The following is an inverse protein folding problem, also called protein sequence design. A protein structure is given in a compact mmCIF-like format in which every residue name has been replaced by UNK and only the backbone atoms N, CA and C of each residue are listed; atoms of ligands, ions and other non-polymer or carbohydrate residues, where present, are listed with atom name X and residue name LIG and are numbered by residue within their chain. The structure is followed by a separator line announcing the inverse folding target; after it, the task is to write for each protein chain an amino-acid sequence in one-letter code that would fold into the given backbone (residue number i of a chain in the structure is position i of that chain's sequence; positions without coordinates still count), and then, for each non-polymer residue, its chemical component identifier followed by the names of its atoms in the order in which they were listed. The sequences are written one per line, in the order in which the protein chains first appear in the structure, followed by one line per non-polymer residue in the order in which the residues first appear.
data_IF_183998759055
#
_entry.id   IF_183998759055
#
_cell.length_a   1.000
_cell.length_b   1.000
_cell.length_c   1.000
_cell.angle_alpha   90.00
_cell.angle_beta   90.00
_cell.angle_gamma   90.00
#
_symmetry.space_group_name_H-M   'P 1'
#
loop_
_entity.id
_entity.type
_entity.pdbx_description
1 polymer ?
#
# COMPACT_ATOMS: atom_id res chain seq x y z
N UNK A 1 29.73 -1.77 3.60
CA UNK A 1 29.16 -1.02 2.64
C UNK A 1 28.07 -0.71 1.82
N UNK A 2 27.10 0.36 1.55
CA UNK A 2 26.36 0.50 1.13
C UNK A 2 26.09 0.35 -0.70
N UNK A 3 24.76 -0.21 -0.71
CA UNK A 3 25.19 0.03 -2.30
C UNK A 3 23.78 -0.13 -2.89
N UNK A 4 23.64 0.61 -3.85
CA UNK A 4 21.92 0.48 -4.74
C UNK A 4 21.78 -0.27 -5.79
N UNK A 5 20.84 -1.13 -5.82
CA UNK A 5 20.48 -2.39 -7.16
C UNK A 5 20.39 -1.03 -7.92
N UNK A 6 20.88 -0.98 -9.38
CA UNK A 6 20.48 0.13 -10.68
C UNK A 6 19.74 -0.90 -11.27
N UNK A 7 20.49 -2.22 -11.83
CA UNK A 7 19.78 -2.81 -12.71
C UNK A 7 20.09 -4.45 -12.53
N UNK A 8 19.06 -5.59 -12.50
CA UNK A 8 19.16 -6.97 -12.69
C UNK A 8 19.42 -7.59 -13.90
N UNK A 9 20.23 -8.29 -14.11
CA UNK A 9 20.73 -8.98 -15.51
C UNK A 9 19.86 -10.31 -15.17
N UNK A 10 18.93 -10.66 -16.14
CA UNK A 10 18.39 -11.81 -16.31
C UNK A 10 16.90 -10.88 -15.88
N UNK A 11 16.41 -12.53 -16.05
CA UNK A 11 14.56 -12.59 -16.69
C UNK A 11 13.70 -13.58 -15.19
N UNK A 12 12.92 -13.42 -14.13
CA UNK A 12 12.23 -14.82 -14.29
C UNK A 12 13.43 -15.33 -12.81
N UNK A 13 13.53 -16.64 -12.85
CA UNK A 13 14.36 -17.28 -11.55
C UNK A 13 15.95 -17.34 -12.63
N UNK A 14 16.14 -17.35 -13.43
CA UNK A 14 17.34 -17.11 -14.08
C UNK A 14 17.82 -16.06 -13.99
N UNK A 15 18.49 -14.98 -13.14
CA UNK A 15 18.89 -13.90 -12.70
C UNK A 15 20.40 -14.28 -12.61
N UNK A 16 21.47 -13.73 -13.31
CA UNK A 16 22.54 -14.03 -13.29
C UNK A 16 23.37 -12.96 -12.41
N UNK A 17 22.97 -12.17 -12.68
CA UNK A 17 23.92 -10.65 -11.77
C UNK A 17 23.29 -9.64 -11.52
N UNK A 18 23.44 -8.58 -10.86
CA UNK A 18 23.02 -7.46 -10.47
C UNK A 18 24.21 -6.10 -11.09
N UNK A 19 23.66 -5.23 -11.52
CA UNK A 19 24.70 -4.08 -11.59
C UNK A 19 24.50 -3.21 -10.37
N UNK A 20 25.01 -2.66 -9.58
CA UNK A 20 25.16 -2.51 -8.11
C UNK A 20 25.84 -0.49 -8.39
N UNK A 21 25.37 0.37 -7.96
CA UNK A 21 25.94 2.09 -7.41
C UNK A 21 26.59 1.72 -5.88
N UNK A 22 27.89 1.07 -5.63
CA UNK A 22 28.57 1.68 -4.41
C UNK A 22 28.08 2.74 -3.91
N UNK A 23 27.37 3.49 -2.45
CA UNK A 23 27.17 4.43 -2.38
C UNK A 23 28.55 4.63 -1.16
N UNK A 24 28.81 3.82 -0.64
CA UNK A 24 29.77 3.76 0.31
C UNK A 24 30.96 2.75 0.79
N UNK A 25 32.11 3.08 0.48
CA UNK A 25 33.24 1.92 0.99
C UNK A 25 34.16 2.28 2.40
N UNK A 26 34.21 1.19 3.41
CA UNK A 26 34.45 1.13 4.53
C UNK A 26 35.92 1.72 4.55
N UNK A 27 36.64 2.59 5.57
CA UNK A 27 37.63 2.92 5.91
C UNK A 27 38.52 1.59 5.74
N UNK A 28 39.87 1.57 5.21
CA UNK A 28 40.94 0.43 4.53
C UNK A 28 40.90 -0.89 3.43
N UNK A 29 39.65 -0.26 2.66
CA UNK A 29 39.46 -1.16 1.12
C UNK A 29 40.34 0.00 0.25
N UNK A 30 40.36 0.87 0.21
CA UNK A 30 40.64 1.84 -1.18
C UNK A 30 41.67 1.81 -1.46
N UNK A 31 42.73 0.65 -1.41
CA UNK A 31 44.09 0.75 -1.99
C UNK A 31 44.87 -0.54 -1.93
N UNK A 32 43.92 -1.71 -2.32
CA UNK A 32 44.28 -2.85 -2.58
C UNK A 32 43.63 -3.14 -4.20
N UNK A 33 45.06 -3.28 -5.03
CA UNK A 33 44.62 -3.33 -6.25
C UNK A 33 45.45 -4.66 -6.91
N UNK A 34 45.88 -5.65 -6.29
CA UNK A 34 46.56 -6.94 -6.36
C UNK A 34 45.53 -8.38 -6.05
N UNK A 35 44.65 -8.14 -5.11
CA UNK A 35 43.53 -9.34 -5.86
C UNK A 35 42.25 -8.59 -5.65
N UNK A 36 41.59 -10.17 -6.28
CA UNK A 36 40.14 -9.84 -6.71
C UNK A 36 39.55 -10.36 -5.17
N UNK A 37 38.32 -9.14 -4.19
CA UNK A 37 37.88 -9.16 -3.50
C UNK A 37 36.46 -10.06 -3.73
N UNK A 38 36.43 -10.78 -3.10
CA UNK A 38 35.33 -11.34 -3.23
C UNK A 38 34.42 -10.57 -1.86
N UNK A 39 32.98 -10.04 -2.58
CA UNK A 39 31.96 -9.37 -1.53
C UNK A 39 30.86 -10.04 -1.51
N UNK A 40 30.62 -10.49 0.12
CA UNK A 40 28.94 -11.18 -0.13
C UNK A 40 28.07 -9.90 0.34
N UNK A 41 27.04 -10.10 -0.88
CA UNK A 41 26.24 -8.84 -0.89
C UNK A 41 24.64 -9.50 -0.53
N UNK A 42 24.34 -8.83 0.63
CA UNK A 42 22.91 -9.04 0.83
C UNK A 42 22.16 -8.34 0.41
N UNK A 43 21.05 -8.67 -0.24
CA UNK A 43 20.02 -7.82 -0.07
C UNK A 43 19.16 -7.16 0.90
N UNK A 44 19.29 -5.54 1.18
CA UNK A 44 18.80 -5.31 2.51
C UNK A 44 17.48 -5.11 1.75
N UNK A 45 16.20 -5.34 1.88
CA UNK A 45 14.68 -5.27 1.11
C UNK A 45 14.15 -5.06 3.06
N UNK A 46 12.81 -3.46 2.27
CA UNK A 46 12.04 -3.22 3.17
C UNK A 46 11.43 -4.61 3.94
N UNK A 47 10.93 -4.61 5.33
CA UNK A 47 9.88 -6.02 5.99
C UNK A 47 9.21 -5.65 4.44
N UNK A 48 8.08 -7.08 4.55
CA UNK A 48 6.77 -7.10 3.85
C UNK A 48 6.09 -6.54 5.17
N UNK A 49 4.76 -5.89 4.63
CA UNK A 49 4.08 -5.40 5.73
C UNK A 49 2.39 -6.07 4.84
N UNK A 50 2.08 -6.14 6.14
CA UNK A 50 0.23 -6.88 6.22
C UNK A 50 0.61 -8.70 5.79
N UNK A 51 1.89 -9.05 6.70
CA UNK A 51 2.36 -10.36 6.41
C UNK A 51 1.42 -11.33 6.72
N UNK A 52 0.55 -11.65 7.94
CA UNK A 52 -0.22 -12.30 7.91
C UNK A 52 -2.12 -11.59 8.01
N UNK A 53 -1.94 -10.47 6.89
CA UNK A 53 -3.48 -9.76 6.69
C UNK A 53 -3.66 -9.69 5.23
N UNK A 54 -4.87 -9.91 5.11
CA UNK A 54 -5.08 -9.87 3.45
C UNK A 54 -5.50 -8.31 3.64
N UNK A 55 -4.81 -7.43 3.26
CA UNK A 55 -5.71 -5.70 3.34
C UNK A 55 -6.55 -5.27 1.99
N UNK A 56 -7.77 -5.07 2.17
CA UNK A 56 -8.60 -4.44 1.15
C UNK A 56 -8.76 -2.41 1.49
N UNK A 57 -8.84 -1.98 0.62
CA UNK A 57 -8.79 -0.74 0.38
C UNK A 57 -9.89 -0.05 0.04
N UNK A 58 -10.74 1.17 0.48
CA UNK A 58 -11.44 1.75 -0.02
C UNK A 58 -11.68 3.01 0.08
N UNK A 59 -12.75 3.99 -0.09
CA UNK A 59 -12.39 5.32 0.40
C UNK A 59 -14.06 5.48 0.61
N UNK A 60 -13.94 6.81 1.31
CA UNK A 60 -15.22 7.82 1.58
C UNK A 60 -14.71 9.11 1.40
N UNK A 61 -15.95 10.04 1.16
CA UNK A 61 -15.55 11.77 0.82
C UNK A 61 -16.31 12.16 2.19
N UNK A 62 -15.95 13.48 2.31
CA UNK A 62 -16.56 14.24 2.73
C UNK A 62 -16.79 15.74 2.41
N UNK A 63 -17.59 15.91 2.39
CA UNK A 63 -18.01 17.12 2.07
C UNK A 63 -18.36 18.47 3.11
N UNK A 64 -18.40 19.69 2.22
CA UNK A 64 -18.31 21.00 2.74
C UNK A 64 -19.02 20.96 4.12
N UNK A 65 -20.33 20.69 4.19
CA UNK A 65 -21.26 20.31 5.33
C UNK A 65 -21.00 19.52 6.61
N UNK A 66 -19.54 18.86 6.34
CA UNK A 66 -19.01 18.07 7.30
C UNK A 66 -20.21 16.43 7.13
N UNK A 67 -20.95 16.33 6.28
CA UNK A 67 -21.52 15.26 5.93
C UNK A 67 -20.24 14.14 5.21
N UNK A 68 -20.43 12.76 5.84
CA UNK A 68 -19.57 11.71 5.04
C UNK A 68 -20.55 10.74 4.27
N UNK A 69 -19.99 10.50 3.22
CA UNK A 69 -20.68 9.42 2.34
C UNK A 69 -20.37 8.39 2.74
N UNK A 70 -21.36 7.32 1.97
CA UNK A 70 -20.69 5.89 2.34
C UNK A 70 -19.51 5.38 1.62
N UNK A 71 -19.43 4.04 2.46
CA UNK A 71 -17.99 4.16 1.73
C UNK A 71 -18.22 3.66 0.31
N UNK A 72 -16.98 3.60 -0.36
CA UNK A 72 -17.02 2.89 -1.84
C UNK A 72 -16.68 1.03 -1.66
N UNK A 73 -17.08 0.46 -2.87
CA UNK A 73 -16.90 -1.01 -2.73
C UNK A 73 -15.43 -1.06 -1.96
N UNK A 74 -14.96 -1.76 -1.16
CA UNK A 74 -13.66 -2.38 -1.02
C UNK A 74 -12.99 -3.27 -2.04
N UNK A 75 -11.15 -3.04 -2.76
CA UNK A 75 -11.14 -3.52 -3.36
C UNK A 75 -11.21 -5.32 -3.02
N UNK A 76 -10.63 -6.21 -3.93
CA UNK A 76 -10.14 -7.26 -3.97
C UNK A 76 -8.22 -7.53 -2.73
N UNK A 77 -8.50 -8.03 -1.96
CA UNK A 77 -7.66 -8.69 -1.38
C UNK A 77 -6.08 -8.13 -1.68
N UNK A 78 -5.44 -7.75 -1.32
CA UNK A 78 -4.10 -7.46 -1.62
C UNK A 78 -3.08 -8.38 -0.93
N UNK A 79 -2.52 -8.91 -2.40
CA UNK A 79 -1.55 -10.68 -2.03
C UNK A 79 -0.85 -10.73 -2.62
N UNK A 80 0.47 -10.52 -2.44
CA UNK A 80 1.74 -11.06 -3.20
C UNK A 80 2.25 -12.52 -2.21
N UNK A 81 1.94 -13.62 -3.02
CA UNK A 81 2.15 -14.82 -2.64
C UNK A 81 3.85 -14.79 -2.49
N UNK A 82 4.42 -16.21 -1.38
CA UNK A 82 5.69 -16.68 -1.34
C UNK A 82 5.79 -17.78 -1.87
N UNK A 83 7.35 -17.65 -2.02
CA UNK A 83 7.02 -19.25 -2.77
C UNK A 83 6.56 -20.69 -2.03
N UNK A 84 6.05 -21.68 -2.85
CA UNK A 84 5.70 -22.77 -2.16
C UNK A 84 6.65 -23.60 -1.28
N UNK A 85 6.13 -23.17 -0.03
CA UNK A 85 6.96 -24.29 0.93
C UNK A 85 6.22 -24.49 2.04
N UNK A 86 5.57 -25.80 1.76
CA UNK A 86 5.03 -26.58 2.81
C UNK A 86 6.21 -27.17 3.93
N UNK A 87 5.75 -27.11 5.20
CA UNK A 87 6.48 -27.83 6.46
C UNK A 87 5.05 -28.49 6.81
N UNK A 88 5.71 -30.11 7.09
CA UNK A 88 4.24 -30.49 7.62
C UNK A 88 4.21 -30.53 9.08
N UNK A 89 5.73 -29.96 9.67
CA UNK A 89 5.65 -29.92 11.26
C UNK A 89 5.06 -28.41 11.62
N UNK A 90 5.27 -27.64 10.94
CA UNK A 90 4.77 -26.32 10.90
C UNK A 90 3.24 -26.21 10.81
N UNK A 91 2.70 -27.54 9.91
CA UNK A 91 1.23 -27.05 9.78
C UNK A 91 0.31 -26.52 8.39
N UNK A 92 1.82 -25.08 7.95
CA UNK A 92 1.03 -24.19 6.74
C UNK A 92 2.38 -24.05 5.97
N UNK A 93 1.71 -23.19 4.92
CA UNK A 93 2.51 -23.07 3.38
C UNK A 93 2.54 -21.57 3.57
N UNK A 94 4.53 -20.76 2.87
CA UNK A 94 4.63 -19.88 3.40
C UNK A 94 4.20 -18.73 2.28
N UNK A 95 3.44 -19.72 0.96
CA UNK A 95 3.11 -19.18 -0.18
C UNK A 95 1.78 -18.06 0.76
N UNK A 96 1.01 -18.78 1.69
CA UNK A 96 0.17 -18.01 2.55
C UNK A 96 0.73 -16.71 3.15
N UNK A 97 1.74 -16.67 3.20
CA UNK A 97 2.39 -15.19 3.81
C UNK A 97 2.32 -14.13 2.99
N UNK A 98 2.08 -13.09 2.71
CA UNK A 98 1.94 -11.92 2.00
C UNK A 98 3.47 -10.76 1.86
N UNK A 99 3.76 -10.76 0.59
CA UNK A 99 5.07 -10.34 0.30
C UNK A 99 5.14 -8.88 -0.05
N UNK A 100 3.66 -8.39 0.32
CA UNK A 100 3.96 -7.02 -0.04
C UNK A 100 4.95 -6.01 0.60
N UNK A 101 5.53 -5.57 -0.14
CA UNK A 101 6.17 -4.38 0.25
C UNK A 101 6.17 -2.92 0.05
N UNK A 102 5.27 -2.68 -0.56
CA UNK A 102 5.16 -1.37 -1.34
C UNK A 102 3.72 -1.24 -1.99
N UNK A 103 2.37 -0.99 -1.78
CA UNK A 103 1.19 -0.52 -1.88
C UNK A 103 0.97 0.66 -2.96
N UNK A 104 0.29 1.31 -4.36
CA UNK A 104 -0.25 1.86 -4.46
C UNK A 104 -1.50 1.95 -4.72
N UNK A 105 -2.36 3.23 -4.27
CA UNK A 105 -4.10 3.27 -4.20
C UNK A 105 -4.14 4.21 -5.14
N UNK A 106 -5.13 4.02 -6.46
CA UNK A 106 -5.06 4.60 -7.81
C UNK A 106 -6.26 4.95 -8.15
N UNK A 107 -6.82 5.77 -8.73
CA UNK A 107 -8.25 6.73 -9.29
C UNK A 107 -9.37 6.58 -7.99
N UNK A 108 -8.87 6.93 -6.64
CA UNK A 108 -10.09 7.58 -5.96
C UNK A 108 -10.61 8.75 -5.99
N UNK A 109 -10.41 9.43 -7.02
CA UNK A 109 -11.32 10.73 -7.03
C UNK A 109 -11.55 10.60 -8.77
N UNK A 110 -12.66 10.08 -8.93
CA UNK A 110 -12.97 10.12 -10.29
C UNK A 110 -13.20 11.79 -11.49
N UNK A 111 -13.33 11.79 -12.39
CA UNK A 111 -13.29 13.21 -12.59
C UNK A 111 -14.31 13.88 -12.89
N UNK A 112 -15.51 13.22 -12.16
CA UNK A 112 -16.55 13.95 -12.41
C UNK A 112 -17.16 13.61 -10.76
N UNK A 113 -16.36 13.88 -9.93
CA UNK A 113 -16.42 14.27 -8.16
C UNK A 113 -17.36 15.22 -7.90
N UNK A 114 -18.39 15.32 -7.15
CA UNK A 114 -19.01 16.63 -6.90
C UNK A 114 -18.31 17.22 -6.34
N UNK A 115 -18.90 18.88 -6.56
CA UNK A 115 -18.07 19.83 -6.27
C UNK A 115 -17.87 20.13 -4.71
N UNK A 116 -18.55 20.17 -4.09
CA UNK A 116 -19.03 19.73 -2.55
C UNK A 116 -17.80 19.23 -1.64
N UNK A 117 -17.31 18.38 -2.48
CA UNK A 117 -16.66 17.04 -1.80
C UNK A 117 -15.28 17.57 -1.77
N UNK A 118 -14.82 18.15 -0.25
CA UNK A 118 -13.92 18.85 0.21
C UNK A 118 -12.66 18.04 0.68
N UNK A 119 -13.07 16.55 0.84
CA UNK A 119 -11.61 15.45 1.34
C UNK A 119 -12.13 14.57 0.83
N UNK A 120 -11.29 13.70 0.66
CA UNK A 120 -11.18 11.73 0.61
C UNK A 120 -10.59 11.33 1.84
N UNK A 121 -10.84 10.00 2.06
CA UNK A 121 -10.37 9.43 3.90
C UNK A 121 -10.21 8.33 2.82
N UNK A 122 -8.90 7.98 2.85
CA UNK A 122 -8.53 6.04 2.57
C UNK A 122 -8.64 5.36 3.44
N UNK A 123 -9.30 4.24 2.93
CA UNK A 123 -9.96 3.13 3.66
C UNK A 123 -9.39 1.93 3.97
N UNK A 124 -8.99 1.62 5.19
CA UNK A 124 -8.33 -0.15 5.13
C UNK A 124 -9.25 -1.15 5.72
N UNK A 125 -9.56 -2.25 5.06
CA UNK A 125 -9.96 -3.66 5.97
C UNK A 125 -9.16 -4.69 6.14
N UNK A 126 -8.61 -5.50 6.90
CA UNK A 126 -8.34 -6.86 6.88
C UNK A 126 -9.52 -7.38 6.79
N UNK A 127 -9.07 -8.32 6.14
CA UNK A 127 -10.60 -9.71 5.75
C UNK A 127 -11.07 -10.60 7.20
N UNK A 128 -10.24 -10.63 7.79
CA UNK A 128 -10.23 -11.51 9.12
C UNK A 128 -11.03 -10.66 10.23
N UNK A 129 -11.07 -8.82 10.05
CA UNK A 129 -11.77 -7.60 11.31
C UNK A 129 -12.80 -7.19 10.44
N UNK A 130 -13.47 -7.11 11.20
CA UNK A 130 -15.08 -6.35 10.64
C UNK A 130 -14.65 -4.78 11.36
N UNK A 131 -13.40 -4.48 12.09
CA UNK A 131 -13.27 -2.75 11.77
C UNK A 131 -12.67 -2.48 10.79
N UNK A 132 -13.26 -0.99 10.44
CA UNK A 132 -12.29 -0.38 9.45
C UNK A 132 -11.61 0.62 9.81
N UNK A 133 -10.79 1.04 9.27
CA UNK A 133 -9.30 1.95 9.49
C UNK A 133 -9.49 3.35 8.67
N UNK A 134 -9.39 4.36 8.73
CA UNK A 134 -8.56 5.43 8.01
C UNK A 134 -7.14 5.32 8.26
N UNK A 135 -6.41 5.16 6.79
CA UNK A 135 -5.08 5.23 6.61
C UNK A 135 -4.72 6.32 6.65
N UNK A 136 -5.36 7.44 5.86
CA UNK A 136 -5.19 8.89 5.43
C UNK A 136 -6.22 9.71 5.25
N UNK A 137 -5.85 11.10 4.99
CA UNK A 137 -7.22 11.59 4.52
C UNK A 137 -6.74 13.08 3.53
N UNK A 138 -7.39 13.21 2.22
CA UNK A 138 -6.46 14.15 1.28
C UNK A 138 -7.49 15.29 1.21
N UNK A 139 -6.97 16.56 1.35
CA UNK A 139 -7.92 17.53 0.62
C UNK A 139 -7.37 18.00 -0.74
N UNK A 140 -8.38 18.41 -1.51
CA UNK A 140 -8.34 19.59 -2.56
C UNK A 140 -6.87 19.75 -3.02
N UNK A 141 -5.91 20.40 -1.67
CA UNK A 141 -4.66 20.82 -2.03
C UNK A 141 -3.38 20.22 -1.85
N UNK A 142 -3.39 19.25 -1.47
CA UNK A 142 -2.96 17.71 -1.30
C UNK A 142 -2.40 17.09 -2.55
N UNK A 143 -0.92 16.56 -2.64
CA UNK A 143 -0.41 16.14 -3.71
C UNK A 143 -1.23 15.13 -4.35
N UNK A 144 -1.44 14.43 -3.29
CA UNK A 144 -1.93 12.70 -3.62
C UNK A 144 -3.38 12.75 -4.06
N UNK A 145 -4.26 14.25 -3.61
CA UNK A 145 -5.53 14.83 -4.61
C UNK A 145 -5.21 14.37 -6.07
N UNK A 146 -4.20 16.14 -6.12
CA UNK A 146 -3.67 16.45 -7.60
C UNK A 146 -3.11 15.04 -8.13
N UNK A 147 -2.23 14.07 -8.05
CA UNK A 147 -2.00 13.14 -8.40
C UNK A 147 -2.71 12.10 -8.70
N UNK A 148 -3.73 12.05 -7.90
CA UNK A 148 -5.13 10.95 -7.57
C UNK A 148 -4.27 9.13 -7.52
N UNK A 149 -3.08 9.72 -6.92
CA UNK A 149 -2.52 8.43 -6.27
C UNK A 149 -1.72 8.28 -5.00
N UNK A 150 -1.88 7.49 -3.97
CA UNK A 150 -1.07 7.06 -3.14
C UNK A 150 -0.26 5.85 -2.99
N UNK A 151 0.86 6.05 -1.99
CA UNK A 151 1.62 5.30 -1.74
C UNK A 151 1.66 4.60 -0.07
N UNK A 152 1.26 3.60 -0.13
CA UNK A 152 1.51 2.82 1.28
C UNK A 152 2.85 2.07 1.63
N UNK A 153 3.19 2.23 2.30
CA UNK A 153 4.83 1.71 3.19
C UNK A 153 4.84 1.53 4.08
N UNK A 154 3.38 1.57 4.93
CA UNK A 154 3.99 1.36 6.09
C UNK A 154 2.36 0.87 6.64
N UNK A 155 2.37 0.02 7.73
CA UNK A 155 1.10 -0.44 8.45
C UNK A 155 0.61 1.07 9.23
N UNK A 156 0.52 2.03 8.80
CA UNK A 156 0.29 3.17 9.69
C UNK A 156 -1.55 3.28 9.56
N UNK A 157 -1.95 3.04 10.19
CA UNK A 157 -3.69 3.65 10.53
C UNK A 157 -3.63 4.99 11.34
N UNK A 158 -4.35 5.82 11.05
CA UNK A 158 -4.02 7.16 11.46
C UNK A 158 -6.02 7.07 12.36
N UNK A 159 -6.66 6.25 11.98
CA UNK A 159 -7.48 6.41 13.10
C UNK A 159 -8.75 4.61 12.74
N UNK A 160 -9.54 4.86 13.78
CA UNK A 160 -10.57 3.52 13.63
C UNK A 160 -11.89 4.17 13.42
N UNK A 161 -12.60 4.13 12.48
CA UNK A 161 -14.04 4.27 12.12
C UNK A 161 -14.54 4.01 13.03
N UNK A 162 -15.78 4.80 13.24
CA UNK A 162 -16.55 4.66 14.63
C UNK A 162 -17.41 3.99 14.21
N UNK A 163 -17.89 2.69 15.59
CA UNK A 163 -19.00 1.74 14.86
C UNK A 163 -20.21 2.53 14.65
N UNK A 164 -20.39 3.63 15.49
CA UNK A 164 -21.85 4.05 14.78
C UNK A 164 -21.60 4.82 13.63
N UNK A 165 -20.85 5.12 12.95
CA UNK A 165 -20.68 5.50 11.69
C UNK A 165 -20.43 4.18 10.14
N UNK A 166 -20.23 3.44 10.95
CA UNK A 166 -20.29 1.61 10.18
C UNK A 166 -21.88 1.25 10.09
N UNK A 167 -22.86 1.32 11.11
CA UNK A 167 -23.81 0.96 11.28
C UNK A 167 -24.67 2.06 11.06
N UNK A 168 -24.31 3.16 11.12
CA UNK A 168 -25.51 4.09 10.21
C UNK A 168 -26.21 4.06 8.80
N UNK A 169 -27.44 4.18 8.65
CA UNK A 169 -27.81 4.07 7.73
C UNK A 169 -27.53 5.38 6.87
N UNK A 170 -26.53 5.27 5.90
CA UNK A 170 -26.27 6.69 5.09
C UNK A 170 -27.55 6.94 4.51
N UNK A 171 -28.18 8.00 5.25
CA UNK A 171 -29.67 8.86 4.43
C UNK A 171 -28.47 9.43 3.17
N UNK A 172 -27.59 9.85 3.24
CA UNK A 172 -26.97 10.29 2.35
C UNK A 172 -26.37 9.76 1.06
N UNK A 173 -27.20 9.13 0.47
CA UNK A 173 -26.88 8.09 -1.34
C UNK A 173 -26.82 9.20 -1.50
N UNK A 174 -26.45 9.89 -2.49
CA UNK A 174 -26.72 11.34 -3.37
C UNK A 174 -27.76 11.61 -4.04
N UNK A 175 -28.76 11.46 -3.15
CA UNK A 175 -30.58 11.51 -3.54
C UNK A 175 -30.78 12.83 -4.38
N UNK A 176 -29.72 13.77 -4.42
CA UNK A 176 -29.49 14.87 -5.40
C UNK A 176 -29.85 14.80 -7.15
N UNK A 177 -29.17 13.11 -7.31
CA UNK A 177 -29.35 12.87 -8.73
C UNK A 177 -31.16 12.25 -8.49
N UNK A 178 -31.49 11.94 -7.44
CA UNK A 178 -32.66 11.91 -7.75
C UNK A 178 -33.77 12.94 -7.94
N UNK A 179 -32.95 13.86 -6.71
CA UNK A 179 -33.90 15.62 -7.34
C UNK A 179 -33.37 16.22 -8.20
N UNK A 180 -32.55 16.20 -8.85
CA UNK A 180 -32.38 16.45 -9.91
C UNK A 180 -33.23 16.63 -11.66
N UNK A 181 -33.62 15.74 -11.54
CA UNK A 181 -34.65 15.26 -12.44
C UNK A 181 -36.22 15.77 -12.05
N UNK A 182 -36.70 16.37 -11.29
CA UNK A 182 -37.47 17.06 -10.66
C UNK A 182 -38.02 17.98 -11.23
#
# INVERSE_FOLDING_TARGET
SRCTVQSIIGSGQNQTGAVVIVNSVGVGIENQTTTPKLYDVVLEQETPFFEMRFARFGYRYKYENNEISAFSPFSNPAFIPGDFNYSPQEGYNLAMVNNIRQLTISNFIPSNIPIDVVEVDILYKATNNANVYVVDSFTSTDDEWLSNSFNIKTEIITSVVNANQLLRPYNNVPRKALTQEI
#
